data_IF_426055261683
#
_entry.id   IF_426055261683
#
_cell.length_a   1.000
_cell.length_b   1.000
_cell.length_c   1.000
_cell.angle_alpha   90.00
_cell.angle_beta   90.00
_cell.angle_gamma   90.00
#
_symmetry.space_group_name_H-M   'P 1'
#
loop_
_entity.id
_entity.type
_entity.pdbx_description
1 polymer ?
#
# COMPACT_ATOMS: atom_id res chain seq x y z
N UNK A 1 6.58 -11.33 17.06
CA UNK A 1 6.37 -11.08 16.54
C UNK A 1 5.58 -10.82 15.21
N UNK A 2 5.71 -11.48 14.50
CA UNK A 2 4.81 -11.95 14.14
C UNK A 2 3.26 -10.85 13.54
N UNK A 3 3.28 -10.77 14.73
CA UNK A 3 2.28 -9.22 14.82
C UNK A 3 2.41 -8.02 14.14
N UNK A 4 4.04 -8.29 13.86
CA UNK A 4 4.38 -6.78 13.41
C UNK A 4 3.57 -5.76 12.60
N UNK A 5 3.25 -6.62 11.29
CA UNK A 5 2.10 -6.24 10.13
C UNK A 5 0.80 -6.38 9.97
N UNK A 6 0.33 -6.39 11.39
CA UNK A 6 -1.31 -6.99 11.59
C UNK A 6 -2.11 -5.66 11.12
N UNK A 7 -1.67 -4.63 10.40
CA UNK A 7 -2.78 -3.53 9.76
C UNK A 7 -1.57 -3.01 8.85
N UNK A 8 -2.25 -3.97 7.64
CA UNK A 8 -1.52 -3.17 6.51
C UNK A 8 -2.17 -2.63 5.01
N UNK A 9 -2.15 -1.93 4.33
CA UNK A 9 -2.83 -1.66 3.24
C UNK A 9 -2.11 -2.15 1.84
N UNK A 10 -2.63 -2.54 0.66
CA UNK A 10 -2.21 -2.29 -0.43
C UNK A 10 -3.18 -1.18 -1.36
N UNK A 11 -2.65 -0.61 -1.73
CA UNK A 11 -2.89 0.36 -2.85
C UNK A 11 -3.21 0.17 -4.49
N UNK A 12 -3.89 -0.30 -4.79
CA UNK A 12 -3.79 -0.29 -6.63
C UNK A 12 -4.01 1.34 -7.22
N UNK A 13 -2.82 1.95 -7.75
CA UNK A 13 -3.26 3.21 -8.04
C UNK A 13 -3.22 3.10 -9.62
N UNK A 14 -4.37 4.23 -9.95
CA UNK A 14 -5.12 4.47 -11.48
C UNK A 14 -4.81 5.74 -11.47
N UNK A 15 -4.89 5.66 -12.80
CA UNK A 15 -4.78 7.17 -13.24
C UNK A 15 -6.42 8.25 -12.34
N UNK A 16 -6.92 7.66 -12.14
CA UNK A 16 -8.38 8.53 -11.54
C UNK A 16 -8.80 8.15 -10.40
N UNK A 17 -8.63 7.01 -9.59
CA UNK A 17 -8.90 6.54 -8.59
C UNK A 17 -7.84 5.56 -8.15
N UNK A 18 -8.02 5.48 -6.69
CA UNK A 18 -6.76 4.20 -6.06
C UNK A 18 -7.52 3.15 -5.31
N UNK A 19 -7.67 2.15 -5.81
CA UNK A 19 -8.40 1.26 -4.69
C UNK A 19 -7.36 0.75 -4.00
N UNK A 20 -8.02 1.17 -2.45
CA UNK A 20 -7.19 0.54 -1.28
C UNK A 20 -8.18 -0.77 -0.44
N UNK A 21 -6.86 -1.87 -0.28
CA UNK A 21 -7.38 -3.06 0.29
C UNK A 21 -6.61 -2.73 1.92
N UNK A 22 -7.57 -2.86 2.68
CA UNK A 22 -7.01 -2.54 4.03
C UNK A 22 -7.20 -4.16 4.93
N UNK A 23 -5.98 -4.22 5.33
CA UNK A 23 -5.97 -5.78 6.11
C UNK A 23 -5.69 -5.73 7.66
N UNK A 24 -6.39 -6.05 8.30
CA UNK A 24 -6.26 -6.34 9.79
C UNK A 24 -6.62 -7.85 10.47
N UNK A 25 -5.68 -8.23 10.99
CA UNK A 25 -6.00 -9.19 11.72
C UNK A 25 -5.75 -8.88 13.50
N UNK A 26 -6.82 -9.54 13.54
CA UNK A 26 -7.57 -9.40 15.01
C UNK A 26 -8.09 -10.57 15.63
N UNK A 27 -7.24 -10.68 16.34
CA UNK A 27 -7.34 -12.55 16.98
C UNK A 27 -7.12 -13.53 16.31
N UNK A 28 -6.08 -13.44 15.59
CA UNK A 28 -5.57 -14.22 14.67
C UNK A 28 -6.52 -14.33 13.40
N UNK A 29 -7.29 -13.85 13.01
CA UNK A 29 -7.99 -13.44 12.38
C UNK A 29 -7.85 -12.33 11.19
N UNK A 30 -7.42 -12.53 9.78
CA UNK A 30 -6.98 -11.57 9.13
C UNK A 30 -8.82 -10.88 8.39
N UNK A 31 -8.98 -9.84 8.23
CA UNK A 31 -10.32 -9.51 7.45
C UNK A 31 -9.84 -8.32 6.50
N UNK A 32 -10.34 -7.98 5.89
CA UNK A 32 -9.96 -7.09 4.59
C UNK A 32 -11.59 -6.07 4.45
N UNK A 33 -10.79 -4.62 4.22
CA UNK A 33 -11.67 -3.94 3.98
C UNK A 33 -11.17 -3.21 2.61
N UNK A 34 -12.07 -3.09 1.63
CA UNK A 34 -11.82 -2.75 0.30
C UNK A 34 -12.54 -1.04 -0.33
N UNK A 35 -12.02 -0.13 -0.37
CA UNK A 35 -12.30 1.00 -0.75
C UNK A 35 -11.84 1.66 -1.65
N UNK A 36 -12.43 2.89 -2.46
CA UNK A 36 -11.90 3.25 -3.74
C UNK A 36 -12.17 4.78 -3.46
N UNK A 37 -11.06 5.87 -3.77
CA UNK A 37 -10.97 7.06 -3.53
C UNK A 37 -10.03 7.40 -4.77
N UNK A 38 -10.87 8.79 -5.61
CA UNK A 38 -10.80 9.68 -6.68
C UNK A 38 -9.14 10.55 -5.98
N UNK A 39 -8.75 10.45 -7.06
CA UNK A 39 -7.24 10.82 -6.81
C UNK A 39 -7.40 12.53 -7.10
N UNK A 40 -8.05 12.74 -6.37
CA UNK A 40 -7.86 14.21 -5.74
C UNK A 40 -7.46 14.49 -4.22
N UNK A 41 -6.58 15.69 -4.09
CA UNK A 41 -6.44 15.91 -2.62
C UNK A 41 -7.21 15.39 -1.44
N UNK A 42 -8.35 16.39 -1.43
CA UNK A 42 -9.30 16.22 -0.33
C UNK A 42 -9.70 14.49 0.14
N UNK A 43 -9.44 14.03 -1.36
CA UNK A 43 -9.91 12.45 -0.73
C UNK A 43 -8.86 11.18 -0.80
N UNK A 44 -8.02 11.93 -1.40
CA UNK A 44 -6.45 11.43 -0.31
C UNK A 44 -6.16 11.48 0.75
N UNK A 45 -6.49 12.40 1.18
CA UNK A 45 -6.21 13.11 2.57
C UNK A 45 -7.32 12.39 3.38
N UNK A 46 -8.59 11.68 2.65
CA UNK A 46 -9.66 10.84 3.57
C UNK A 46 -8.68 9.84 3.44
N UNK A 47 -8.01 9.14 2.36
CA UNK A 47 -7.31 7.82 2.29
C UNK A 47 -6.43 7.76 3.39
N UNK A 48 -5.79 9.20 3.60
CA UNK A 48 -4.67 8.82 4.92
C UNK A 48 -5.23 8.85 6.01
N UNK A 49 -6.71 9.58 6.44
CA UNK A 49 -7.18 9.31 7.38
C UNK A 49 -7.86 8.09 7.83
N UNK A 50 -8.28 7.37 6.35
CA UNK A 50 -8.85 6.36 6.95
C UNK A 50 -8.05 5.09 7.26
N UNK A 51 -6.77 5.74 6.86
CA UNK A 51 -5.48 4.07 7.14
C UNK A 51 -5.23 4.63 8.58
N UNK A 52 -4.90 5.88 8.68
CA UNK A 52 -4.40 5.64 10.17
C UNK A 52 -5.33 5.85 11.24
N UNK A 53 -6.54 6.35 11.02
CA UNK A 53 -7.52 5.61 11.93
C UNK A 53 -7.29 3.70 12.26
N UNK A 54 -7.78 3.27 11.09
CA UNK A 54 -7.67 1.90 11.63
C UNK A 54 -6.04 1.21 12.12
N UNK A 55 -5.12 2.20 12.43
CA UNK A 55 -3.44 1.56 13.29
C UNK A 55 -2.91 1.19 12.14
N UNK A 56 -3.29 1.27 10.96
CA UNK A 56 -2.44 1.26 9.53
C UNK A 56 -1.14 1.18 9.76
N UNK A 57 0.16 1.06 9.32
CA UNK A 57 1.43 1.21 9.53
C UNK A 57 2.15 1.34 8.21
N UNK A 58 1.88 0.22 7.45
CA UNK A 58 2.39 -0.27 6.14
C UNK A 58 1.84 -0.33 5.17
N UNK A 59 2.18 0.12 4.05
CA UNK A 59 1.06 0.62 2.81
C UNK A 59 2.46 0.06 1.62
N UNK A 60 1.58 -1.25 1.08
CA UNK A 60 2.51 -1.29 -0.69
C UNK A 60 1.47 -0.80 -1.71
N UNK A 61 2.18 -0.48 -2.55
CA UNK A 61 1.58 0.59 -3.67
C UNK A 61 2.10 -0.20 -4.97
N UNK A 62 0.74 -0.67 -5.92
CA UNK A 62 1.42 -0.57 -7.45
C UNK A 62 0.55 0.21 -8.38
N UNK A 63 1.53 0.49 -9.15
CA UNK A 63 0.69 1.80 -10.22
C UNK A 63 1.31 1.67 -11.92
N UNK A 64 0.63 1.81 -12.87
CA UNK A 64 1.55 1.53 -13.66
C UNK A 64 2.04 3.11 -13.95
N UNK A 65 3.26 3.39 -14.81
CA UNK A 65 3.57 4.94 -15.21
C UNK A 65 3.91 5.44 -13.77
N UNK A 66 3.43 6.73 -13.70
CA UNK A 66 3.50 8.05 -12.59
C UNK A 66 2.77 8.37 -11.73
N UNK A 67 1.58 7.65 -12.04
CA UNK A 67 0.47 7.53 -10.97
C UNK A 67 0.18 7.39 -9.54
N UNK A 68 1.37 6.86 -9.41
CA UNK A 68 1.43 6.83 -7.75
C UNK A 68 2.21 8.06 -7.14
N UNK A 69 2.46 9.09 -7.86
CA UNK A 69 3.50 10.28 -7.33
C UNK A 69 2.89 10.94 -6.49
N UNK A 70 1.39 11.31 -6.37
CA UNK A 70 1.15 11.85 -5.76
C UNK A 70 0.22 11.46 -4.40
N UNK A 71 0.17 10.08 -4.73
CA UNK A 71 -0.25 9.48 -3.75
C UNK A 71 0.60 8.98 -2.30
N UNK A 72 2.09 8.28 -3.01
CA UNK A 72 3.33 8.36 -2.11
C UNK A 72 3.23 9.70 -1.25
N UNK A 73 3.54 11.04 -1.82
CA UNK A 73 3.78 11.92 -0.89
C UNK A 73 2.82 12.11 -0.49
N UNK A 74 1.67 12.20 -0.12
CA UNK A 74 0.42 12.32 -0.12
C UNK A 74 0.61 11.25 1.85
N UNK A 75 1.12 10.21 1.22
CA UNK A 75 1.16 9.07 2.58
C UNK A 75 2.49 8.96 3.50
N UNK A 76 3.95 9.65 2.50
CA UNK A 76 4.99 9.38 3.23
C UNK A 76 5.78 9.57 4.60
N UNK A 77 4.70 10.83 5.13
CA UNK A 77 5.20 10.95 6.22
C UNK A 77 4.89 10.24 7.51
N UNK A 78 3.58 9.74 7.03
CA UNK A 78 2.71 8.79 7.93
C UNK A 78 3.09 6.99 8.39
N UNK A 79 3.17 6.59 6.51
CA UNK A 79 3.71 4.99 6.26
C UNK A 79 4.79 4.70 6.24
N UNK A 80 4.92 3.59 6.35
CA UNK A 80 6.24 2.72 5.61
C UNK A 80 5.26 2.54 4.46
N UNK A 81 6.14 3.00 3.27
CA UNK A 81 5.52 2.96 1.88
C UNK A 81 6.98 1.85 1.13
N UNK A 82 5.78 1.01 0.30
CA UNK A 82 6.64 -0.08 -0.53
C UNK A 82 5.79 0.41 -2.01
N UNK A 83 6.88 0.75 -3.29
CA UNK A 83 6.26 0.76 -4.74
C UNK A 83 6.36 -0.52 -5.03
N UNK A 84 5.33 -1.33 -6.33
CA UNK A 84 5.68 -2.37 -6.77
C UNK A 84 5.12 -1.84 -8.43
N UNK A 85 5.71 -1.49 -8.98
CA UNK A 85 5.33 -1.02 -10.27
C UNK A 85 5.27 -2.11 -10.98
N UNK A 86 4.09 -2.50 -11.72
CA UNK A 86 3.93 -3.33 -12.56
C UNK A 86 4.55 -3.58 -13.76
N UNK A 87 4.47 -2.16 -14.46
CA UNK A 87 5.17 -2.66 -15.85
C UNK A 87 6.96 -3.28 -15.37
N UNK A 88 7.55 -2.55 -14.29
CA UNK A 88 8.77 -2.45 -13.93
C UNK A 88 8.83 -4.34 -13.91
N UNK A 89 8.34 -4.57 -12.98
CA UNK A 89 8.48 -5.71 -12.23
C UNK A 89 8.24 -6.95 -13.81
N UNK A 90 7.58 -6.33 -14.35
CA UNK A 90 7.28 -7.45 -15.65
C UNK A 90 8.39 -7.21 -16.31
N UNK A 91 9.14 -6.26 -16.72
CA UNK A 91 9.98 -5.88 -17.80
C UNK A 91 11.50 -6.44 -16.87
N UNK A 92 12.11 -6.24 -16.08
CA UNK A 92 12.71 -6.67 -15.60
C UNK A 92 13.34 -7.55 -14.11
N UNK A 93 13.46 -9.09 -14.55
CA UNK A 93 13.15 -9.96 -13.90
C UNK A 93 13.67 -9.63 -12.74
N UNK A 94 15.12 -9.35 -12.94
CA UNK A 94 16.41 -8.74 -11.72
C UNK A 94 15.72 -8.10 -10.92
N UNK A 95 14.78 -7.06 -11.04
CA UNK A 95 14.09 -6.30 -10.01
C UNK A 95 12.98 -6.24 -9.54
N UNK A 96 12.37 -7.06 -10.26
CA UNK A 96 10.72 -7.81 -9.88
C UNK A 96 11.28 -8.57 -8.76
N UNK A 97 12.32 -9.65 -8.91
CA UNK A 97 12.73 -10.93 -7.42
C UNK A 97 12.82 -9.47 -6.41
N UNK A 98 13.64 -8.51 -6.68
CA UNK A 98 14.80 -7.53 -5.81
C UNK A 98 12.78 -7.29 -4.68
N UNK A 99 12.04 -6.35 -5.75
CA UNK A 99 10.91 -5.69 -4.68
C UNK A 99 9.87 -6.96 -4.19
N UNK A 100 10.07 -8.00 -4.75
CA UNK A 100 9.03 -8.75 -3.94
C UNK A 100 10.04 -8.99 -2.82
N UNK A 101 11.17 -8.96 -2.52
CA UNK A 101 11.35 -9.68 -1.39
C UNK A 101 11.60 -8.37 -0.70
N UNK A 102 11.88 -6.94 -0.69
CA UNK A 102 11.44 -5.80 -0.26
C UNK A 102 9.86 -5.91 0.63
N UNK A 103 9.38 -6.38 -0.19
CA UNK A 103 7.39 -6.59 0.15
C UNK A 103 7.71 -7.24 1.09
N UNK A 104 7.44 -8.58 0.69
CA UNK A 104 7.94 -9.83 1.76
C UNK A 104 8.77 -9.28 3.44
N UNK A 105 9.70 -8.63 2.88
CA UNK A 105 10.16 -8.66 4.62
C UNK A 105 9.29 -7.32 5.41
N UNK A 106 8.75 -6.46 4.29
CA UNK A 106 8.31 -5.66 5.11
C UNK A 106 6.79 -6.07 5.75
N UNK A 107 6.28 -6.83 4.94
CA UNK A 107 4.97 -7.22 5.16
C UNK A 107 5.05 -8.52 5.79
N UNK A 108 5.70 -9.09 6.32
CA UNK A 108 6.08 -10.81 6.89
C UNK A 108 6.85 -10.77 7.95
N UNK A 109 6.95 -9.26 8.77
CA UNK A 109 7.05 -9.46 10.02
C UNK A 109 8.46 -8.72 10.49
N UNK A 110 9.25 -8.61 9.45
CA UNK A 110 10.63 -8.34 9.36
C UNK A 110 11.13 -6.81 9.98
#
# INVERSE_FOLDING_TARGET
>A
MKTLHRRCAGLDVHKKEVVACLRLVIRGKASYEVRRFPTTTRLLIELADWLEQAGCTHVAMEATGVYWKPVWHMLDWQFHQILANAAHIKGVPGQERHERRDLDRRFAGA
#
